data_IF_345496673097
#
_entry.id   IF_345496673097
#
_cell.length_a   1.000
_cell.length_b   1.000
_cell.length_c   1.000
_cell.angle_alpha   90.00
_cell.angle_beta   90.00
_cell.angle_gamma   90.00
#
_symmetry.space_group_name_H-M   'P 1'
#
loop_
_entity.id
_entity.type
_entity.pdbx_description
1 polymer ?
#
# COMPACT_ATOMS: atom_id res chain seq x y z
N UNK A 1 8.25 -6.24 12.35
CA UNK A 1 8.94 -6.54 10.99
C UNK A 1 9.51 -5.11 10.40
N UNK A 2 11.02 -5.31 10.58
CA UNK A 2 11.51 -3.87 9.89
C UNK A 2 11.45 -4.14 8.59
N UNK A 3 11.27 -2.60 7.69
CA UNK A 3 11.50 -2.20 6.43
C UNK A 3 12.85 -3.03 6.36
N UNK A 4 13.45 -3.49 5.33
CA UNK A 4 14.80 -4.25 4.78
C UNK A 4 15.81 -3.04 5.26
N UNK A 5 16.78 -2.47 5.99
CA UNK A 5 17.73 -1.51 6.00
C UNK A 5 17.86 -1.10 4.80
N UNK A 6 17.18 0.29 4.02
CA UNK A 6 17.34 0.80 3.21
C UNK A 6 18.62 1.29 2.74
N UNK A 7 19.35 1.21 3.89
CA UNK A 7 20.78 2.07 4.44
C UNK A 7 21.74 2.85 3.25
N UNK A 8 21.43 1.99 2.23
CA UNK A 8 22.65 2.46 1.12
C UNK A 8 22.09 3.99 0.23
N UNK A 9 20.90 4.50 0.02
CA UNK A 9 20.36 5.26 -0.59
C UNK A 9 19.66 6.67 -0.17
N UNK A 10 20.41 7.38 -0.20
CA UNK A 10 19.30 8.49 0.13
C UNK A 10 18.46 9.13 0.21
N UNK A 11 16.92 8.40 0.96
CA UNK A 11 15.77 8.95 0.84
C UNK A 11 15.54 10.18 0.08
N UNK A 12 14.69 10.54 -0.86
CA UNK A 12 14.09 11.53 -1.41
C UNK A 12 13.45 12.10 -0.27
N UNK A 13 13.26 13.41 0.10
CA UNK A 13 12.10 13.98 1.08
C UNK A 13 11.15 13.57 0.87
N UNK A 14 10.75 13.49 -0.14
CA UNK A 14 9.13 13.34 -1.04
C UNK A 14 8.97 11.47 -0.44
N UNK A 15 10.11 10.64 -0.67
CA UNK A 15 9.60 9.44 -0.27
C UNK A 15 10.13 9.37 1.30
N UNK A 16 11.05 10.10 2.06
CA UNK A 16 10.73 10.31 3.71
C UNK A 16 9.06 10.22 3.92
N UNK A 17 8.70 11.48 3.65
CA UNK A 17 7.39 11.89 3.64
C UNK A 17 6.14 10.97 3.58
N UNK A 18 6.58 10.27 2.39
CA UNK A 18 5.51 9.10 2.06
C UNK A 18 5.61 8.31 2.81
N UNK A 19 6.92 7.64 3.43
CA UNK A 19 7.21 6.47 4.52
C UNK A 19 6.46 7.12 5.72
N UNK A 20 6.28 8.38 6.37
CA UNK A 20 6.24 9.05 7.28
C UNK A 20 4.77 8.79 7.42
N UNK A 21 3.91 9.20 6.12
CA UNK A 21 2.38 9.17 6.22
C UNK A 21 2.10 7.50 6.28
N UNK A 22 2.49 6.73 5.62
CA UNK A 22 2.50 5.05 5.47
C UNK A 22 2.88 4.74 6.97
N UNK A 23 3.44 4.86 7.86
CA UNK A 23 3.72 4.68 9.26
C UNK A 23 2.26 4.96 10.13
N UNK A 24 1.95 6.26 10.09
CA UNK A 24 0.98 7.01 9.74
C UNK A 24 -0.61 6.09 10.16
N UNK A 25 -0.75 5.56 8.69
CA UNK A 25 -1.61 4.82 8.35
C UNK A 25 -2.22 3.71 9.17
N UNK A 26 -0.74 2.54 9.80
CA UNK A 26 -0.74 1.80 10.54
C UNK A 26 -0.98 0.36 9.17
N UNK A 27 -0.93 1.00 7.99
CA UNK A 27 -1.31 -0.26 6.66
C UNK A 27 0.29 -0.66 6.41
N UNK A 28 1.25 -0.60 7.19
CA UNK A 28 2.27 -1.48 7.21
C UNK A 28 2.10 -2.22 8.01
N UNK A 29 1.23 -2.28 9.27
CA UNK A 29 1.22 -3.58 9.90
C UNK A 29 -0.11 -4.33 9.73
N UNK A 30 -0.45 -4.62 8.49
CA UNK A 30 -1.21 -5.28 7.71
C UNK A 30 -0.88 -6.80 8.30
N UNK A 31 0.08 -7.04 7.95
CA UNK A 31 0.87 -8.35 7.55
C UNK A 31 0.53 -9.55 8.93
N UNK A 32 0.74 -8.94 9.73
CA UNK A 32 0.34 -10.42 10.97
C UNK A 32 -1.04 -10.31 11.22
N UNK A 33 -1.96 -9.53 10.59
CA UNK A 33 -3.47 -9.38 11.12
C UNK A 33 -4.65 -10.38 10.35
N UNK A 34 -4.47 -11.60 11.32
CA UNK A 34 -6.12 -12.27 10.85
C UNK A 34 -7.31 -12.10 10.30
N UNK A 35 -7.62 -10.62 10.63
CA UNK A 35 -8.57 -10.15 10.05
C UNK A 35 -8.32 -9.41 8.77
N UNK A 36 -7.47 -8.91 8.57
CA UNK A 36 -6.50 -8.16 6.94
C UNK A 36 -6.78 -9.17 6.03
N UNK A 37 -6.26 -10.37 6.41
CA UNK A 37 -5.93 -11.95 5.34
C UNK A 37 -7.65 -12.30 5.19
N UNK A 38 -8.36 -12.21 6.17
CA UNK A 38 -10.02 -13.02 5.74
C UNK A 38 -10.36 -11.96 5.10
N UNK A 39 -10.40 -10.39 5.02
CA UNK A 39 -11.44 -9.24 4.11
C UNK A 39 -10.52 -9.71 2.35
N UNK A 40 -9.04 -9.70 2.67
CA UNK A 40 -8.69 -10.00 1.10
C UNK A 40 -8.89 -11.65 0.75
N UNK A 41 -8.94 -12.73 1.51
CA UNK A 41 -9.59 -13.98 0.95
C UNK A 41 -11.15 -13.81 0.93
N UNK A 42 -12.34 -12.52 0.99
CA UNK A 42 -13.27 -12.97 1.43
C UNK A 42 -13.81 -12.29 -0.52
N UNK A 43 -12.35 -11.14 -0.72
CA UNK A 43 -12.72 -10.57 -1.88
C UNK A 43 -12.21 -11.40 -2.69
N UNK A 44 -11.16 -11.99 -2.90
CA UNK A 44 -10.79 -12.81 -4.00
C UNK A 44 -11.68 -13.87 -4.06
N UNK A 45 -12.75 -14.73 -2.85
CA UNK A 45 -14.07 -15.50 -3.37
C UNK A 45 -15.04 -14.86 -3.98
N UNK A 46 -15.54 -13.71 -3.36
CA UNK A 46 -16.86 -12.74 -3.64
C UNK A 46 -16.77 -12.67 -5.65
N UNK A 47 -15.28 -12.12 -6.00
CA UNK A 47 -14.54 -12.14 -7.18
C UNK A 47 -14.30 -12.78 -8.24
N UNK A 48 -14.67 -14.27 -7.43
CA UNK A 48 -13.78 -15.07 -8.30
C UNK A 48 -12.69 -15.51 -8.88
N UNK A 49 -11.74 -15.06 -8.18
CA UNK A 49 -10.46 -14.75 -8.58
C UNK A 49 -8.88 -15.12 -7.75
N UNK A 50 -8.24 -15.78 -8.21
CA UNK A 50 -7.18 -16.96 -7.37
C UNK A 50 -6.53 -15.49 -6.83
N UNK A 51 -6.08 -13.96 -7.30
CA UNK A 51 -5.42 -13.16 -6.41
C UNK A 51 -6.18 -12.14 -6.05
N UNK A 52 -5.85 -11.67 -4.82
CA UNK A 52 -6.38 -10.30 -4.47
C UNK A 52 -5.17 -9.63 -3.09
N UNK A 53 -5.49 -8.72 -3.16
CA UNK A 53 -3.99 -7.62 -2.05
C UNK A 53 -4.48 -6.38 -1.78
N UNK A 54 -3.31 -6.18 -0.81
CA UNK A 54 -3.15 -4.78 -0.23
C UNK A 54 -1.85 -4.54 -0.77
N UNK A 55 -1.53 -3.37 -1.74
CA UNK A 55 -0.52 -2.68 -2.18
C UNK A 55 0.11 -1.78 -1.21
N UNK A 56 1.38 -1.32 -0.64
CA UNK A 56 1.84 0.09 -0.37
C UNK A 56 2.89 0.52 -0.77
N UNK A 57 3.12 1.58 -1.19
CA UNK A 57 4.16 2.22 -1.88
C UNK A 57 5.03 2.65 -1.22
N UNK A 58 6.28 2.28 -1.15
CA UNK A 58 7.76 2.95 -0.13
C UNK A 58 9.01 2.85 -1.07
N UNK A 59 9.62 3.65 -1.19
CA UNK A 59 10.91 4.12 -1.66
C UNK A 59 11.47 2.73 -2.52
N UNK A 60 10.98 3.33 -3.91
CA UNK A 60 11.30 2.16 -5.27
C UNK A 60 10.90 0.78 -5.04
N UNK A 61 10.26 0.45 -4.07
CA UNK A 61 9.30 -0.64 -4.29
C UNK A 61 7.65 -0.67 -3.62
N UNK A 62 6.99 -1.50 -4.09
CA UNK A 62 5.67 -1.29 -3.94
C UNK A 62 5.40 -2.73 -2.92
N UNK A 63 5.03 -2.82 -1.75
CA UNK A 63 5.17 -4.17 -0.65
C UNK A 63 3.85 -4.43 -0.85
N UNK A 64 3.58 -6.06 -0.66
CA UNK A 64 2.64 -5.97 -0.50
C UNK A 64 2.05 -6.90 0.64
N UNK A 65 1.63 -6.19 1.90
CA UNK A 65 1.84 -6.86 2.97
C UNK A 65 0.64 -7.52 3.47
N UNK A 66 -0.69 -7.55 2.58
CA UNK A 66 -1.78 -8.56 2.40
C UNK A 66 -1.68 -9.27 1.12
N UNK A 67 -1.59 -10.54 0.78
CA UNK A 67 -1.62 -10.78 -0.40
C UNK A 67 -2.26 -12.54 -0.74
N UNK A 68 -3.13 -12.49 -1.23
CA UNK A 68 -3.67 -14.29 -1.35
C UNK A 68 -3.77 -14.50 -3.07
N UNK A 69 -3.31 -15.65 -2.59
CA UNK A 69 -2.87 -16.89 -4.06
C UNK A 69 -1.32 -16.48 -4.33
N UNK A 70 -0.56 -15.49 -4.32
CA UNK A 70 0.72 -16.01 -4.45
C UNK A 70 1.04 -15.62 -3.50
N UNK A 71 3.04 -15.87 -3.12
CA UNK A 71 4.08 -15.82 -2.39
C UNK A 71 4.78 -14.68 -2.79
N UNK A 72 4.40 -13.46 -2.31
CA UNK A 72 5.26 -12.31 -3.17
C UNK A 72 5.07 -11.00 -1.84
N UNK A 73 6.35 -10.57 -0.94
CA UNK A 73 6.35 -9.69 -0.49
C UNK A 73 6.71 -8.44 -0.74
N UNK A 74 7.59 -8.08 -2.05
CA UNK A 74 7.60 -6.84 -2.66
C UNK A 74 7.97 -6.99 -4.29
N UNK A 75 7.74 -5.98 -4.85
CA UNK A 75 7.99 -5.90 -6.27
C UNK A 75 8.73 -4.26 -6.30
N UNK A 76 9.75 -4.67 -7.42
CA UNK A 76 9.88 -2.85 -7.72
C UNK A 76 9.16 -2.45 -8.03
N UNK A 77 9.42 -1.03 -7.85
CA UNK A 77 8.23 -0.31 -8.41
C UNK A 77 7.86 -0.39 -10.25
N UNK A 78 9.21 -0.05 -10.73
CA UNK A 78 9.08 -0.47 -11.63
C UNK A 78 8.50 -1.16 -12.60
N UNK A 79 8.25 -2.35 -11.88
CA UNK A 79 7.92 -3.31 -11.92
C UNK A 79 6.04 -3.81 -11.83
N UNK A 80 5.84 -2.80 -11.34
CA UNK A 80 4.07 -2.42 -10.33
C UNK A 80 3.25 -2.46 -11.00
N UNK A 81 2.26 -3.10 -11.30
CA UNK A 81 0.80 -2.61 -11.52
C UNK A 81 0.21 -1.86 -10.95
N UNK A 82 0.68 -1.52 -9.54
CA UNK A 82 -0.03 -0.41 -8.36
C UNK A 82 0.19 0.75 -8.71
N UNK A 83 1.80 0.79 -9.49
CA UNK A 83 2.47 1.86 -9.18
C UNK A 83 1.43 3.03 -10.12
N UNK A 84 1.25 3.18 -11.09
CA UNK A 84 0.59 4.07 -12.14
C UNK A 84 -0.92 4.22 -10.93
N UNK A 85 -1.58 3.38 -10.82
CA UNK A 85 -2.56 3.37 -10.11
C UNK A 85 -2.76 4.26 -8.50
N UNK A 86 -2.00 4.15 -8.41
CA UNK A 86 -1.26 4.91 -6.97
C UNK A 86 -0.57 6.66 -7.36
N UNK A 87 0.27 6.86 -8.95
CA UNK A 87 0.08 7.75 -9.23
C UNK A 87 -0.61 8.57 -9.96
N UNK A 88 -1.52 8.24 -10.38
CA UNK A 88 -2.74 9.10 -11.09
C UNK A 88 -4.22 9.24 -9.94
N UNK A 89 -4.21 8.31 -9.51
CA UNK A 89 -5.06 8.50 -7.98
C UNK A 89 -6.54 7.85 -9.06
N UNK A 90 -6.49 7.28 -10.01
CA UNK A 90 -7.37 6.94 -10.59
C UNK A 90 -7.87 5.58 -10.81
N UNK A 91 -8.75 4.65 -10.73
CA UNK A 91 -8.92 3.29 -10.52
C UNK A 91 -8.59 2.54 -12.06
N UNK A 92 -7.68 1.36 -11.95
CA UNK A 92 -8.04 0.67 -13.10
C UNK A 92 -8.53 -0.59 -13.18
N UNK A 93 -9.11 -1.27 -14.09
CA UNK A 93 -9.19 -2.32 -14.22
C UNK A 93 -9.10 -2.61 -16.18
N UNK A 94 -8.15 -3.71 -16.30
CA UNK A 94 -7.70 -4.30 -17.32
C UNK A 94 -8.35 -5.50 -17.71
N UNK A 95 -8.92 -5.81 -18.70
CA UNK A 95 -9.96 -7.16 -19.34
C UNK A 95 -8.44 -8.56 -19.24
N UNK A 96 -8.08 -7.31 -20.42
CA UNK A 96 -6.19 -8.43 -21.04
C UNK A 96 -5.48 -7.78 -20.94
N UNK A 97 -4.84 -7.91 -19.85
CA UNK A 97 -3.26 -7.46 -19.30
C UNK A 97 -2.28 -7.45 -21.08
N UNK A 98 -1.96 -8.89 -21.56
CA UNK A 98 -1.34 -8.45 -22.84
C UNK A 98 -1.53 -8.26 -24.07
N UNK A 99 -3.03 -7.24 -24.16
CA UNK A 99 -3.75 -6.56 -25.16
C UNK A 99 -3.21 -5.24 -24.94
N UNK A 100 -2.76 -4.65 -23.51
CA UNK A 100 -2.46 -3.81 -23.61
C UNK A 100 -0.77 -3.33 -23.63
N UNK A 101 -0.20 -2.77 -24.74
CA UNK A 101 1.20 -2.05 -24.96
C UNK A 101 1.79 -2.42 -23.82
N UNK A 102 1.76 -1.32 -22.58
CA UNK A 102 2.14 -0.85 -21.95
C UNK A 102 2.39 -2.34 -20.93
N UNK A 103 1.26 -3.28 -20.65
CA UNK A 103 2.03 -4.25 -19.64
C UNK A 103 1.89 -5.21 -20.79
N UNK A 104 2.04 -5.38 -21.83
CA UNK A 104 2.15 -7.19 -22.41
C UNK A 104 3.65 -7.24 -22.10
N UNK A 105 4.86 -6.43 -21.79
CA UNK A 105 6.10 -7.04 -21.25
C UNK A 105 6.25 -7.30 -19.73
N UNK A 106 5.36 -6.88 -19.25
CA UNK A 106 5.07 -6.82 -17.83
C UNK A 106 5.95 -8.00 -17.58
N UNK A 107 6.43 -8.50 -16.76
CA UNK A 107 7.18 -9.81 -15.98
C UNK A 107 5.50 -10.57 -15.35
N UNK A 108 4.89 -10.06 -14.72
CA UNK A 108 3.92 -10.58 -14.40
C UNK A 108 3.03 -11.00 -15.17
N UNK A 109 2.91 -10.36 -16.51
CA UNK A 109 2.22 -10.74 -17.90
C UNK A 109 2.81 -11.62 -18.35
N UNK A 110 4.11 -11.14 -19.10
CA UNK A 110 4.86 -12.44 -19.46
C UNK A 110 5.52 -13.94 -19.26
N UNK A 111 5.72 -13.25 -17.98
CA UNK A 111 6.17 -14.44 -16.86
C UNK A 111 5.37 -15.38 -16.76
N UNK A 112 5.84 -16.50 -15.64
CA UNK A 112 5.41 -17.75 -15.07
C UNK A 112 3.91 -16.89 -14.39
N UNK A 113 3.40 -16.44 -13.96
CA UNK A 113 2.30 -15.36 -13.21
C UNK A 113 1.12 -15.18 -14.52
N UNK A 114 1.74 -15.46 -15.89
CA UNK A 114 0.99 -15.37 -17.21
C UNK A 114 -0.37 -14.67 -16.50
N UNK A 115 -0.81 -13.36 -15.94
CA UNK A 115 -1.91 -12.99 -15.70
C UNK A 115 -2.54 -11.82 -17.04
N UNK A 116 -3.35 -12.34 -16.70
CA UNK A 116 -4.36 -11.57 -17.93
C UNK A 116 -5.73 -10.47 -17.45
N UNK A 117 -5.89 -10.68 -16.42
CA UNK A 117 -6.71 -9.61 -15.90
C UNK A 117 -6.43 -9.36 -14.36
N UNK A 118 -6.77 -7.68 -14.19
CA UNK A 118 -6.01 -6.71 -13.35
C UNK A 118 -7.00 -5.54 -12.83
N UNK A 119 -7.51 -5.69 -11.85
CA UNK A 119 -8.17 -4.25 -11.13
C UNK A 119 -7.67 -3.89 -10.21
N UNK A 120 -7.36 -2.66 -9.68
CA UNK A 120 -7.00 -1.76 -8.15
C UNK A 120 -7.56 -0.52 -8.56
N UNK A 121 -7.67 -0.28 -7.14
CA UNK A 121 -8.69 0.98 -6.57
C UNK A 121 -7.33 1.63 -5.62
N UNK A 122 -7.26 3.28 -5.81
CA UNK A 122 -6.04 3.50 -5.12
C UNK A 122 -6.33 4.07 -3.73
N UNK A 123 -6.04 3.50 -2.45
CA UNK A 123 -5.92 3.79 -1.02
C UNK A 123 -5.59 5.16 -0.75
N UNK A 124 -6.52 6.40 -0.17
CA UNK A 124 -6.54 7.45 0.12
C UNK A 124 -6.05 7.52 1.90
N UNK A 125 -4.65 8.21 2.16
CA UNK A 125 -4.93 8.72 3.46
C UNK A 125 -5.49 9.79 3.44
N UNK A 126 -5.63 10.29 4.89
CA UNK A 126 -5.84 11.82 5.03
C UNK A 126 -5.06 12.99 4.05
N UNK A 127 -5.77 13.89 3.93
CA UNK A 127 -5.28 15.37 3.33
C UNK A 127 -4.81 14.44 1.81
N UNK A 128 -5.35 13.53 1.25
CA UNK A 128 -4.92 12.76 -0.33
C UNK A 128 -3.80 12.43 -0.02
N UNK A 129 -3.24 11.39 1.00
CA UNK A 129 -2.00 10.98 0.69
C UNK A 129 -2.60 9.72 0.39
N UNK A 130 -0.88 9.74 -1.03
CA UNK A 130 -1.28 8.60 -1.64
C UNK A 130 -0.42 7.10 -1.19
N UNK A 131 -1.27 6.33 -0.49
CA UNK A 131 -0.96 5.29 0.22
C UNK A 131 -0.38 3.76 -0.70
N UNK A 132 -1.03 3.47 -1.67
CA UNK A 132 -1.20 2.10 -1.80
C UNK A 132 -2.74 2.16 -2.67
N UNK A 133 -2.81 0.75 -3.03
CA UNK A 133 -4.06 -0.12 -3.62
C UNK A 133 -4.78 -1.30 -3.18
N UNK A 134 -5.79 -1.40 -3.51
CA UNK A 134 -6.45 -2.28 -3.42
C UNK A 134 -6.73 -3.03 -4.65
N UNK A 135 -6.06 -4.78 -5.05
CA UNK A 135 -5.91 -4.87 -6.12
C UNK A 135 -6.76 -6.37 -6.18
N UNK A 136 -7.01 -7.13 -7.38
CA UNK A 136 -7.59 -8.10 -7.86
C UNK A 136 -6.71 -8.44 -9.18
N UNK A 137 -6.39 -9.93 -9.38
CA UNK A 137 -6.01 -10.09 -10.47
C UNK A 137 -5.80 -11.89 -11.03
N UNK A 138 -6.35 -12.07 -12.36
CA UNK A 138 -6.21 -13.18 -12.49
C UNK A 138 -5.62 -13.69 -13.68
N UNK A 139 -5.38 -14.92 -13.97
CA UNK A 139 -4.90 -15.58 -15.21
C UNK A 139 -5.58 -16.05 -16.03
N UNK A 140 -6.97 -15.48 -16.55
CA UNK A 140 -8.10 -15.72 -17.55
C UNK A 140 -8.39 -14.36 -17.89
N UNK A 141 -8.89 -13.68 -19.09
CA UNK A 141 -9.32 -12.75 -19.38
C UNK A 141 -10.62 -12.26 -18.65
N UNK A 142 -11.05 -10.84 -18.23
CA UNK A 142 -12.11 -10.89 -17.65
C UNK A 142 -12.94 -9.39 -17.51
N UNK A 143 -14.05 -10.03 -19.05
CA UNK A 143 -14.70 -8.57 -19.66
C UNK A 143 -15.29 -7.40 -18.62
N UNK A 144 -15.68 -8.52 -17.56
CA UNK A 144 -17.00 -7.67 -16.19
C UNK A 144 -16.08 -6.97 -15.39
N UNK A 145 -14.87 -6.96 -15.36
CA UNK A 145 -13.99 -6.31 -14.38
C UNK A 145 -14.00 -4.72 -14.14
N UNK A 146 -14.13 -4.05 -15.04
CA UNK A 146 -14.38 -2.21 -14.92
C UNK A 146 -15.43 -1.92 -14.12
N UNK A 147 -17.21 -3.46 -14.61
CA UNK A 147 -18.30 -2.88 -13.96
C UNK A 147 -18.25 -3.52 -12.63
N UNK A 148 -17.65 -4.67 -12.14
CA UNK A 148 -18.07 -5.85 -10.89
C UNK A 148 -16.71 -5.33 -9.90
N UNK A 149 -15.62 -5.13 -10.56
CA UNK A 149 -14.54 -5.01 -9.49
C UNK A 149 -14.58 -3.68 -9.09
N UNK A 150 -14.63 -2.77 -9.64
CA UNK A 150 -14.30 -1.40 -9.02
C UNK A 150 -14.91 -1.15 -7.89
N UNK A 151 -16.52 -0.93 -7.98
CA UNK A 151 -17.26 -1.21 -6.70
C UNK A 151 -17.02 -2.13 -5.68
N UNK A 152 -16.18 -3.24 -5.81
CA UNK A 152 -15.82 -4.06 -4.24
C UNK A 152 -14.51 -3.71 -4.33
N UNK A 153 -13.82 -3.42 -4.91
CA UNK A 153 -12.53 -2.53 -4.06
C UNK A 153 -12.82 -1.54 -4.06
N UNK A 154 -13.58 -0.92 -4.31
CA UNK A 154 -13.63 0.84 -3.27
C UNK A 154 -14.12 0.32 -2.11
N UNK A 155 -15.25 -0.64 -1.79
CA UNK A 155 -16.11 -1.05 -0.04
C UNK A 155 -15.04 -1.56 0.39
N UNK A 156 -13.97 -2.78 -0.40
CA UNK A 156 -12.46 -3.06 0.43
C UNK A 156 -11.82 -2.50 0.82
N UNK A 157 -11.62 -1.34 0.25
CA UNK A 157 -10.38 0.05 0.64
C UNK A 157 -11.02 0.90 1.63
N UNK A 158 -12.17 1.31 1.77
CA UNK A 158 -12.97 1.76 3.15
C UNK A 158 -13.04 1.05 4.16
N UNK A 159 -13.13 -0.34 4.00
CA UNK A 159 -13.07 -0.99 5.18
C UNK A 159 -11.71 -1.73 5.77
N UNK A 160 -11.03 -1.51 4.61
CA UNK A 160 -9.05 -1.80 5.00
C UNK A 160 -8.66 -0.19 5.61
N UNK A 161 -8.86 0.36 5.20
CA UNK A 161 -8.84 1.82 6.00
C UNK A 161 -9.33 2.31 6.84
N UNK A 162 -10.59 2.43 7.49
CA UNK A 162 -11.41 2.39 8.45
C UNK A 162 -10.82 1.35 9.50
N UNK A 163 -10.28 0.12 9.44
CA UNK A 163 -9.62 -1.08 10.21
C UNK A 163 -8.46 -0.25 10.61
N UNK A 164 -7.59 0.15 9.54
CA UNK A 164 -6.28 0.02 9.67
C UNK A 164 -5.85 1.53 10.43
N UNK A 165 -6.94 2.49 10.46
CA UNK A 165 -7.16 3.79 11.41
C UNK A 165 -7.91 3.49 12.51
N UNK A 166 -8.41 2.35 13.33
CA UNK A 166 -9.20 1.60 14.85
C UNK A 166 -8.15 2.39 15.64
N UNK A 167 -9.21 3.30 16.71
CA UNK A 167 -8.08 3.03 17.78
C UNK A 167 -7.61 1.84 17.81
N UNK A 168 -8.17 0.57 18.53
CA UNK A 168 -7.56 -0.34 18.44
C UNK A 168 -6.33 -1.03 18.05
N UNK A 169 -6.32 -0.82 16.17
CA UNK A 169 -5.49 -0.90 15.40
C UNK A 169 -4.05 -0.42 15.92
N UNK A 170 -4.45 0.80 15.81
CA UNK A 170 -3.28 2.48 16.21
C UNK A 170 -3.04 2.23 17.69
N UNK A 171 -3.39 1.60 18.82
CA UNK A 171 -3.08 1.34 20.24
C UNK A 171 -1.93 0.32 19.44
N UNK A 172 -2.32 -0.73 19.04
CA UNK A 172 -1.60 -2.17 18.78
C UNK A 172 -0.38 -1.73 17.92
N UNK A 173 -0.04 -1.03 17.40
CA UNK A 173 0.84 -0.63 16.35
C UNK A 173 1.71 0.59 16.87
N UNK A 174 1.00 1.34 17.39
CA UNK A 174 1.75 2.87 18.08
C UNK A 174 3.44 2.74 17.62
N UNK A 175 3.55 2.03 19.19
CA UNK A 175 4.88 2.02 19.45
C UNK A 175 5.99 2.26 18.18
N UNK A 176 5.83 0.90 16.76
CA UNK A 176 6.14 1.12 15.77
C UNK A 176 6.15 2.07 15.40
N UNK A 177 4.92 2.80 15.07
CA UNK A 177 4.79 4.05 13.99
C UNK A 177 5.42 5.07 14.68
N UNK A 178 5.25 5.47 15.73
CA UNK A 178 6.29 6.17 16.94
C UNK A 178 8.00 6.12 16.54
N UNK A 179 8.36 4.73 16.71
CA UNK A 179 9.35 4.64 16.17
C UNK A 179 9.97 4.66 14.87
N UNK A 180 9.63 5.04 14.37
CA UNK A 180 9.63 4.98 12.48
C UNK A 180 9.62 5.95 12.36
N UNK A 181 8.66 7.07 12.79
CA UNK A 181 8.28 8.92 12.07
C UNK A 181 9.54 9.53 13.40
N UNK A 182 10.08 8.80 14.41
CA UNK A 182 10.91 9.60 15.12
C UNK A 182 12.47 9.38 14.26
N UNK A 183 12.68 8.13 13.79
CA UNK A 183 13.95 7.94 13.39
C UNK A 183 14.19 8.42 11.84
N UNK A 184 12.77 8.91 11.13
CA UNK A 184 12.80 9.49 9.89
C UNK A 184 12.98 11.20 10.31
N UNK A 185 12.35 11.63 11.33
CA UNK A 185 12.71 12.77 12.21
C UNK A 185 14.49 13.26 12.19
N UNK A 186 14.88 12.14 12.72
CA UNK A 186 16.74 11.90 13.47
C UNK A 186 17.22 12.22 11.86
N UNK A 187 16.80 11.40 11.15
CA UNK A 187 17.39 11.63 9.75
C UNK A 187 17.50 13.30 9.18
N UNK A 188 16.19 13.73 9.19
CA UNK A 188 16.15 14.65 8.32
C UNK A 188 16.97 15.58 9.07
N UNK A 189 17.24 15.70 10.56
CA UNK A 189 17.69 16.81 11.23
C UNK A 189 19.29 16.44 10.71
N UNK A 190 20.13 15.37 11.01
CA UNK A 190 21.09 15.01 10.36
C UNK A 190 21.56 15.68 8.83
N UNK A 191 20.61 15.41 7.87
CA UNK A 191 20.61 15.59 6.72
C UNK A 191 20.10 17.61 6.61
N UNK A 192 19.72 18.11 7.39
CA UNK A 192 19.62 19.73 7.18
C UNK A 192 18.31 19.90 6.68
N UNK A 193 17.69 19.03 6.87
CA UNK A 193 15.90 19.29 5.92
C UNK A 193 14.99 19.91 7.00
N UNK A 194 14.97 20.96 7.35
CA UNK A 194 14.02 21.28 8.40
C UNK A 194 12.74 21.44 8.10
N UNK A 195 12.65 21.65 6.55
CA UNK A 195 11.13 21.58 5.99
C UNK A 195 10.47 20.26 6.10
N UNK A 196 11.25 18.65 5.88
CA UNK A 196 10.96 17.13 5.88
C UNK A 196 10.86 17.12 7.63
N UNK A 197 11.62 17.70 8.46
CA UNK A 197 11.39 17.66 9.88
C UNK A 197 10.10 18.26 9.70
N UNK A 198 9.83 19.19 9.95
CA UNK A 198 8.51 20.06 9.89
C UNK A 198 7.12 19.31 9.57
N UNK A 199 7.48 18.93 8.66
CA UNK A 199 5.96 17.94 7.45
C UNK A 199 5.90 16.57 8.44
N UNK A 200 7.38 15.80 8.79
CA UNK A 200 6.86 15.09 9.87
C UNK A 200 6.15 14.87 11.16
N UNK A 201 6.92 16.20 11.59
CA UNK A 201 6.46 16.65 12.80
C UNK A 201 4.97 16.31 13.37
N UNK A 202 4.36 17.17 11.68
CA UNK A 202 3.05 17.43 11.44
C UNK A 202 2.18 16.04 11.34
N UNK A 203 2.80 15.09 10.60
CA UNK A 203 2.53 13.49 10.75
C UNK A 203 2.32 13.54 12.51
N UNK A 204 3.23 13.36 13.37
CA UNK A 204 3.51 12.83 14.41
C UNK A 204 2.61 13.68 14.97
N UNK A 205 2.27 14.31 15.71
CA UNK A 205 1.04 15.24 16.34
C UNK A 205 -0.21 14.43 15.58
N UNK A 206 -0.72 14.34 14.92
CA UNK A 206 -1.74 14.19 14.04
C UNK A 206 -2.14 12.43 14.32
N UNK A 207 -0.52 12.01 14.22
CA UNK A 207 -1.06 10.41 14.96
C UNK A 207 -1.23 9.42 16.28
N UNK A 208 -0.13 10.49 16.90
CA UNK A 208 0.08 10.57 18.40
C UNK A 208 -1.08 10.19 19.40
N UNK A 209 -2.08 10.92 19.19
CA UNK A 209 -3.41 10.69 20.06
C UNK A 209 -4.12 9.30 19.57
N UNK A 210 -4.50 8.57 18.52
CA UNK A 210 -4.98 7.50 17.88
C UNK A 210 -3.69 6.45 18.29
N UNK A 211 -2.75 6.27 18.80
CA UNK A 211 -1.78 5.15 19.03
C UNK A 211 -2.01 5.40 20.90
N UNK A 212 -2.56 5.91 21.59
CA UNK A 212 -2.77 6.39 22.86
C UNK A 212 -1.06 6.85 23.54
N UNK A 213 -0.44 6.81 23.21
CA UNK A 213 0.72 7.35 23.79
C UNK A 213 1.14 8.53 23.96
N UNK A 214 1.40 8.67 24.73
CA UNK A 214 1.69 11.23 25.55
C UNK A 214 2.75 11.04 24.69
N UNK A 215 3.00 12.25 23.95
CA UNK A 215 3.93 12.47 23.03
C UNK A 215 5.01 13.01 24.25
N UNK A 216 6.27 12.94 23.80
CA UNK A 216 7.35 13.42 24.87
C UNK A 216 7.69 14.40 24.66
#
# INVERSE_FOLDING_TARGET
MTIPDSDSVPLSSEDALRRAVLFASGLLALRDSPRFNELIQELSRTMDVPIAGVSVIDSGFCWLPVLHGVDLDSVPLSESLCAGVVETQIPMAETDLPANPEFANNRFVAGPLALRAYAAVPMRGVQGAKLGTVFVADQRVRPDFAHRAIPQLERATTRILEEASSPHHMRRVGRTTVEGLESLIRQATRDGDDALVTAIDRVMREVLPLTGMRGI
#
